data_IF_457896076853
#
_entry.id   IF_457896076853
#
_cell.length_a   1.000
_cell.length_b   1.000
_cell.length_c   1.000
_cell.angle_alpha   90.00
_cell.angle_beta   90.00
_cell.angle_gamma   90.00
#
_symmetry.space_group_name_H-M   'P 1'
#
loop_
_entity.id
_entity.type
_entity.pdbx_description
1 polymer ?
#
# COMPACT_ATOMS: atom_id res chain seq x y z
N UNK A 1 -3.52 -13.22 7.18
CA UNK A 1 -5.14 -12.91 7.70
C UNK A 1 -4.66 -11.55 8.17
N UNK A 2 -3.95 -10.90 8.68
CA UNK A 2 -3.58 -9.89 9.25
C UNK A 2 -2.83 -8.82 7.85
N UNK A 3 -3.07 -7.35 8.36
CA UNK A 3 -2.25 -6.48 8.04
C UNK A 3 -1.54 -5.86 8.63
N UNK A 4 -0.54 -5.93 8.10
CA UNK A 4 0.74 -5.14 9.25
C UNK A 4 0.93 -3.60 8.39
N UNK A 5 0.19 -2.86 9.21
CA UNK A 5 0.41 -0.99 8.61
C UNK A 5 0.70 -0.35 9.99
N UNK A 6 2.30 -0.42 9.21
CA UNK A 6 3.00 0.98 10.41
C UNK A 6 1.93 2.28 10.60
N UNK A 7 2.07 2.86 11.87
CA UNK A 7 0.93 3.78 12.29
C UNK A 7 1.52 5.13 11.83
N UNK A 8 2.74 5.35 10.85
CA UNK A 8 3.40 6.83 10.21
C UNK A 8 2.18 6.48 8.86
N UNK A 9 1.97 5.66 8.19
CA UNK A 9 1.30 5.58 6.92
C UNK A 9 0.20 5.86 6.57
N UNK A 10 0.07 6.78 5.71
CA UNK A 10 -1.40 7.70 5.54
C UNK A 10 -2.20 7.00 4.62
N UNK A 11 -3.21 5.86 4.83
CA UNK A 11 -4.42 5.82 4.05
C UNK A 11 -5.55 6.23 3.93
N UNK A 12 -6.09 6.83 2.70
CA UNK A 12 -7.36 7.42 2.44
C UNK A 12 -8.21 5.90 2.75
N UNK A 13 -9.47 6.15 3.81
CA UNK A 13 -10.51 5.90 4.38
C UNK A 13 -11.24 4.50 2.80
N UNK A 14 -11.11 5.33 1.53
CA UNK A 14 -11.83 4.91 0.73
C UNK A 14 -10.62 3.60 0.02
N UNK A 15 -9.67 3.52 0.26
CA UNK A 15 -8.56 2.80 -0.34
C UNK A 15 -9.17 0.98 -0.26
N UNK A 16 -9.06 0.39 -0.81
CA UNK A 16 -9.01 -1.01 -0.68
C UNK A 16 -8.35 -1.64 -0.60
N UNK A 17 -7.99 -2.73 0.42
CA UNK A 17 -7.23 -3.53 0.82
C UNK A 17 -7.45 -5.11 0.65
N UNK A 18 -6.42 -6.00 0.49
CA UNK A 18 -6.41 -7.38 0.68
C UNK A 18 -6.03 -7.74 1.96
N UNK A 19 -5.93 -8.81 2.37
CA UNK A 19 -5.07 -9.65 3.07
C UNK A 19 -4.02 -9.72 3.14
N UNK A 20 -3.02 -9.90 4.42
CA UNK A 20 -1.73 -9.81 4.39
C UNK A 20 -0.84 -9.04 4.24
N UNK A 21 -1.15 -8.06 4.10
CA UNK A 21 -0.77 -6.64 3.42
C UNK A 21 0.37 -6.02 4.38
N UNK A 22 1.34 -6.07 4.10
CA UNK A 22 2.31 -4.99 4.77
C UNK A 22 2.78 -3.80 4.22
N UNK A 23 2.78 -2.68 4.79
CA UNK A 23 3.20 -1.26 4.53
C UNK A 23 3.76 -0.32 5.35
N UNK A 24 5.19 -0.27 5.30
CA UNK A 24 6.08 0.63 6.08
C UNK A 24 6.25 1.80 6.52
N UNK A 25 6.60 2.30 6.94
CA UNK A 25 6.53 3.41 7.72
C UNK A 25 6.37 4.45 6.37
N UNK A 26 5.56 5.44 6.55
CA UNK A 26 6.00 7.07 5.79
C UNK A 26 5.22 6.97 4.53
N UNK A 27 4.21 5.74 4.51
CA UNK A 27 4.32 5.48 3.09
C UNK A 27 2.45 6.35 2.96
N UNK A 28 2.29 6.63 1.81
CA UNK A 28 1.08 7.42 1.28
C UNK A 28 0.22 6.26 0.51
N UNK A 29 -1.06 5.70 0.79
CA UNK A 29 -1.89 5.30 -0.11
C UNK A 29 -3.21 6.13 -0.51
N UNK A 30 -3.36 6.29 -1.22
CA UNK A 30 -4.46 7.50 -2.35
C UNK A 30 -5.33 6.63 -1.93
N UNK A 31 -6.42 7.54 -2.14
CA UNK A 31 -8.87 6.99 -2.81
C UNK A 31 -8.00 5.56 -3.25
N UNK A 32 -7.96 5.97 -4.53
CA UNK A 32 -8.58 4.73 -5.60
C UNK A 32 -7.60 3.87 -5.65
N UNK A 33 -6.59 3.13 -5.20
CA UNK A 33 -5.57 2.63 -4.59
C UNK A 33 -6.45 1.49 -4.48
N UNK A 34 -6.29 -0.18 -5.04
CA UNK A 34 -6.71 -1.16 -4.99
C UNK A 34 -5.24 -2.17 -4.78
N UNK A 35 -4.94 -2.73 -3.51
CA UNK A 35 -3.93 -3.47 -2.71
C UNK A 35 -4.38 -4.48 -2.60
N UNK A 36 -4.37 -6.04 -3.07
CA UNK A 36 -4.51 -7.34 -3.81
C UNK A 36 -3.90 -8.08 -2.48
N UNK A 37 -3.96 -9.09 -2.20
CA UNK A 37 -3.47 -9.80 -1.33
C UNK A 37 -2.00 -10.04 -1.16
N UNK A 38 -1.33 -10.17 0.17
CA UNK A 38 -0.21 -10.41 0.29
C UNK A 38 1.00 -9.68 -0.62
N UNK A 39 0.57 -8.54 -0.50
CA UNK A 39 1.34 -7.33 -1.07
C UNK A 39 2.33 -6.42 0.06
N UNK A 40 3.53 -6.55 -0.43
CA UNK A 40 4.63 -5.89 0.48
C UNK A 40 4.95 -4.54 -0.16
N UNK A 41 4.97 -3.55 0.90
CA UNK A 41 5.47 -2.31 0.29
C UNK A 41 6.33 -1.93 1.49
N UNK A 42 6.67 -0.77 0.84
CA UNK A 42 8.50 -0.91 1.80
C UNK A 42 8.04 0.47 2.64
N UNK A 43 9.59 1.00 3.05
CA UNK A 43 9.06 2.33 3.49
C UNK A 43 9.08 3.55 2.37
N UNK A 44 8.40 4.70 2.90
CA UNK A 44 8.67 6.13 2.36
C UNK A 44 7.59 5.52 0.39
N UNK A 45 6.62 4.92 0.06
CA UNK A 45 6.25 4.37 -1.02
C UNK A 45 5.22 5.35 -0.90
N UNK A 46 4.83 6.54 -2.27
CA UNK A 46 3.84 7.03 -2.53
C UNK A 46 2.81 6.36 -3.93
N UNK A 47 1.51 5.88 -3.75
CA UNK A 47 0.68 5.69 -4.81
C UNK A 47 -0.48 6.03 -4.75
N UNK A 48 -0.85 6.69 -5.85
CA UNK A 48 -2.00 7.86 -6.28
C UNK A 48 -2.77 7.22 -7.44
N UNK A 49 -3.51 8.05 -7.45
CA UNK A 49 -4.15 7.48 -8.97
C UNK A 49 -4.99 6.94 -8.99
N UNK A 50 -6.07 5.95 -9.64
CA UNK A 50 -6.75 4.77 -10.14
C UNK A 50 -5.34 3.65 -10.49
N UNK A 51 -5.29 3.22 -9.14
CA UNK A 51 -4.11 2.48 -9.28
C UNK A 51 -4.22 0.65 -8.59
N UNK A 52 -4.02 -0.75 -9.22
CA UNK A 52 -4.37 -1.92 -8.75
C UNK A 52 -3.23 -2.25 -8.71
N UNK A 53 -2.76 -2.19 -7.12
CA UNK A 53 -1.30 -3.37 -7.11
C UNK A 53 -1.69 -5.23 -6.93
N UNK A 54 -1.20 -5.95 -7.74
CA UNK A 54 -1.37 -7.01 -7.92
C UNK A 54 -1.13 -7.71 -6.74
N UNK A 55 -1.45 -9.34 -6.85
CA UNK A 55 -1.29 -10.10 -5.46
C UNK A 55 0.09 -10.20 -5.91
N UNK A 56 0.93 -10.34 -4.32
CA UNK A 56 2.22 -10.51 -4.14
C UNK A 56 3.45 -9.46 -4.90
N UNK A 57 2.51 -8.07 -5.00
CA UNK A 57 3.92 -7.76 -5.40
C UNK A 57 4.51 -6.82 -4.26
N UNK A 58 5.63 -6.86 -4.55
CA UNK A 58 6.58 -6.06 -3.19
C UNK A 58 7.22 -4.68 -4.40
N UNK A 59 6.80 -3.64 -2.90
CA UNK A 59 7.47 -2.50 -3.58
C UNK A 59 8.49 -1.38 -3.15
N UNK A 60 9.12 -1.58 -3.55
CA UNK A 60 10.84 -1.22 -2.57
C UNK A 60 10.40 0.44 -1.98
N UNK A 61 11.59 0.64 -1.00
CA UNK A 61 11.24 2.42 -0.84
C UNK A 61 11.62 2.90 -1.67
N UNK A 62 10.82 4.59 -1.57
CA UNK A 62 11.28 5.33 -2.26
C UNK A 62 10.51 5.42 -3.71
N UNK A 63 9.42 4.44 -3.91
CA UNK A 63 8.85 4.45 -5.29
C UNK A 63 7.66 5.41 -5.36
N UNK A 64 7.01 6.00 -6.04
CA UNK A 64 5.88 6.24 -6.74
C UNK A 64 5.28 6.28 -7.95
N UNK A 65 4.07 5.38 -7.52
CA UNK A 65 3.41 4.68 -8.37
C UNK A 65 2.01 5.84 -8.59
N UNK A 66 1.67 6.18 -9.89
CA UNK A 66 0.06 6.74 -9.99
C UNK A 66 0.20 7.43 -11.72
#
# INVERSE_FOLDING_TARGET
>A
MKNSIHKTVIIDIKTKLGKDINIGPYSIIGANVQIKNHVKIHSHVNIQGHTVIDEGTEIFPFASIG
#
